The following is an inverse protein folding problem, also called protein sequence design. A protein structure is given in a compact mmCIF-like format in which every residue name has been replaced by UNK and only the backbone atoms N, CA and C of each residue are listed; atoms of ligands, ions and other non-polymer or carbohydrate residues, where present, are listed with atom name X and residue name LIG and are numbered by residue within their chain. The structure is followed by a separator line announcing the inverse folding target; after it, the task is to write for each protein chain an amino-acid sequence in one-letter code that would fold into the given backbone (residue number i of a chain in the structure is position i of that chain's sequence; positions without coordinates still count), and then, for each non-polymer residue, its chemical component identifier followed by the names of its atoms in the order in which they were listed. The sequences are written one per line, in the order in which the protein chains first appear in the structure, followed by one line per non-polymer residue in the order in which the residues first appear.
data_IF_145340145076
#
_entry.id   IF_145340145076
#
_cell.length_a   1.000
_cell.length_b   1.000
_cell.length_c   1.000
_cell.angle_alpha   90.00
_cell.angle_beta   90.00
_cell.angle_gamma   90.00
#
_symmetry.space_group_name_H-M   'P 1'
#
loop_
_entity.id
_entity.type
_entity.pdbx_description
1 polymer ?
#
# COMPACT_ATOMS: atom_id res chain seq x y z
N UNK A 1 -58.97 44.68 -55.79
CA UNK A 1 -57.98 44.47 -55.09
C UNK A 1 -57.93 43.98 -53.30
N UNK A 2 -58.52 42.58 -53.29
CA UNK A 2 -58.18 41.77 -51.81
C UNK A 2 -59.50 41.68 -51.07
N UNK A 3 -59.97 40.55 -51.53
CA UNK A 3 -59.72 39.22 -51.20
C UNK A 3 -60.20 38.80 -49.78
N UNK A 4 -61.47 38.38 -49.66
CA UNK A 4 -62.33 37.55 -48.63
C UNK A 4 -62.06 35.82 -48.65
N UNK A 5 -60.87 35.55 -48.08
CA UNK A 5 -61.28 33.81 -47.94
C UNK A 5 -60.34 33.39 -46.74
N UNK A 6 -60.58 32.49 -45.86
CA UNK A 6 -60.66 31.35 -45.46
C UNK A 6 -60.80 31.80 -43.71
N UNK A 7 -61.86 31.08 -43.34
CA UNK A 7 -61.77 29.97 -42.15
C UNK A 7 -61.06 28.65 -42.65
N UNK A 8 -59.92 28.70 -41.41
CA UNK A 8 -59.84 26.74 -41.19
C UNK A 8 -59.17 27.02 -40.11
N UNK A 9 -59.41 25.49 -39.28
CA UNK A 9 -59.36 24.99 -37.61
C UNK A 9 -58.47 24.93 -37.22
N UNK A 10 -58.01 25.58 -36.19
CA UNK A 10 -56.69 24.59 -35.65
C UNK A 10 -57.01 25.28 -33.90
N UNK A 11 -57.08 23.80 -33.40
CA UNK A 11 -56.51 23.05 -32.69
C UNK A 11 -55.77 23.50 -31.33
N UNK A 12 -56.50 23.09 -30.54
CA UNK A 12 -56.39 23.35 -29.25
C UNK A 12 -55.15 22.44 -28.59
N UNK A 13 -53.66 22.83 -28.42
CA UNK A 13 -52.91 22.25 -28.07
C UNK A 13 -52.90 23.10 -26.27
N UNK A 14 -52.95 22.09 -25.56
CA UNK A 14 -52.84 22.20 -24.20
C UNK A 14 -51.26 21.59 -24.07
N UNK A 15 -50.40 23.01 -23.72
CA UNK A 15 -49.37 23.27 -23.65
C UNK A 15 -48.53 22.31 -21.70
N UNK A 16 -49.26 21.97 -21.65
CA UNK A 16 -48.80 21.47 -20.07
C UNK A 16 -47.59 22.01 -19.68
N UNK A 17 -47.03 23.15 -19.54
CA UNK A 17 -46.13 23.62 -18.72
C UNK A 17 -45.73 22.71 -17.26
N UNK A 18 -45.29 21.78 -17.36
CA UNK A 18 -44.58 20.50 -16.30
C UNK A 18 -43.38 21.56 -15.71
N UNK A 19 -44.17 22.84 -15.15
CA UNK A 19 -43.05 22.94 -14.03
C UNK A 19 -42.86 22.11 -12.99
N UNK A 20 -42.33 21.32 -13.14
CA UNK A 20 -41.35 20.44 -12.40
C UNK A 20 -40.84 21.26 -10.68
N UNK A 21 -41.48 20.84 -9.51
CA UNK A 21 -41.06 21.73 -8.57
C UNK A 21 -40.11 20.63 -8.33
N UNK A 22 -38.28 21.34 -8.11
CA UNK A 22 -37.02 20.22 -7.88
C UNK A 22 -37.64 20.86 -6.48
N UNK A 23 -38.46 20.08 -5.81
CA UNK A 23 -38.10 20.15 -4.39
C UNK A 23 -36.66 19.95 -3.73
N UNK A 24 -36.32 21.14 -3.35
CA UNK A 24 -35.67 21.33 -2.93
C UNK A 24 -35.05 20.58 -1.45
N UNK A 25 -34.91 19.44 -1.12
CA UNK A 25 -34.91 18.82 0.18
C UNK A 25 -34.37 19.83 0.69
N UNK A 26 -35.20 20.98 2.37
CA UNK A 26 -34.87 21.76 3.12
C UNK A 26 -34.50 20.72 4.21
N UNK A 27 -32.91 21.02 4.32
CA UNK A 27 -33.07 19.70 5.45
C UNK A 27 -33.73 21.24 6.63
N UNK A 28 -34.57 19.92 8.16
CA UNK A 28 -35.33 20.90 8.86
C UNK A 28 -34.72 21.31 9.59
N UNK A 29 -34.41 22.20 9.86
CA UNK A 29 -33.18 23.15 10.68
C UNK A 29 -34.61 23.41 11.80
N UNK A 30 -34.47 22.64 13.18
CA UNK A 30 -34.82 22.73 14.38
C UNK A 30 -34.92 21.63 15.47
N UNK A 31 -34.52 22.19 16.54
CA UNK A 31 -34.48 20.79 17.74
C UNK A 31 -36.01 20.36 18.30
N UNK A 32 -36.13 19.11 18.00
CA UNK A 32 -37.28 18.31 18.41
C UNK A 32 -36.63 17.32 19.42
N UNK A 33 -37.80 17.23 20.55
CA UNK A 33 -37.81 16.48 21.58
C UNK A 33 -38.50 15.15 21.25
N UNK A 34 -37.25 13.88 21.40
CA UNK A 34 -38.23 12.40 21.26
C UNK A 34 -37.35 11.80 22.45
N UNK A 35 -38.37 10.29 22.83
CA UNK A 35 -37.94 9.41 23.67
C UNK A 35 -36.87 8.50 23.27
N UNK A 36 -36.16 8.29 23.50
CA UNK A 36 -34.82 7.13 23.31
C UNK A 36 -35.49 5.98 23.88
N UNK A 37 -35.34 4.82 23.05
CA UNK A 37 -35.55 3.40 23.58
C UNK A 37 -33.86 2.95 23.35
N UNK A 38 -33.51 2.35 24.45
CA UNK A 38 -32.80 1.13 24.81
C UNK A 38 -33.12 0.13 25.14
N UNK A 39 -32.98 -0.90 24.44
CA UNK A 39 -33.33 -2.36 24.94
C UNK A 39 -32.14 -3.30 24.12
N UNK A 40 -31.53 -3.70 24.75
CA UNK A 40 -30.20 -4.60 24.21
C UNK A 40 -29.99 -5.20 23.44
N UNK A 41 -30.15 -3.95 22.13
CA UNK A 41 -29.52 -3.90 20.84
C UNK A 41 -28.06 -4.14 20.50
N UNK A 42 -27.86 -5.63 19.98
CA UNK A 42 -26.92 -5.92 19.70
C UNK A 42 -26.32 -5.82 18.04
N UNK A 43 -25.10 -5.94 17.65
CA UNK A 43 -24.71 -5.33 16.31
C UNK A 43 -23.93 -6.18 15.70
N UNK A 44 -24.16 -7.51 15.03
CA UNK A 44 -23.03 -8.55 14.71
C UNK A 44 -22.64 -8.31 13.27
N UNK A 45 -21.36 -8.31 12.67
CA UNK A 45 -21.04 -8.43 11.32
C UNK A 45 -20.28 -10.11 11.10
N UNK A 46 -20.69 -10.61 10.46
CA UNK A 46 -20.10 -12.10 9.33
C UNK A 46 -20.18 -13.26 11.30
N UNK A 47 -21.67 -12.87 11.95
CA UNK A 47 -21.75 -13.75 12.44
C UNK A 47 -21.09 -13.21 13.92
N UNK A 48 -20.22 -12.16 13.98
CA UNK A 48 -19.58 -12.13 15.38
C UNK A 48 -20.07 -10.55 15.86
N UNK A 49 -20.50 -10.85 17.37
CA UNK A 49 -20.70 -10.04 17.86
C UNK A 49 -20.00 -8.77 18.20
N UNK A 50 -20.29 -7.41 17.42
CA UNK A 50 -19.41 -6.59 17.95
C UNK A 50 -19.99 -5.66 19.10
N UNK A 51 -18.19 -4.94 19.58
CA UNK A 51 -18.40 -4.53 21.07
C UNK A 51 -18.11 -2.93 20.37
N UNK A 52 -19.12 -2.02 20.76
CA UNK A 52 -19.54 -0.56 20.07
C UNK A 52 -18.68 0.29 21.29
N UNK A 53 -17.69 1.10 20.92
CA UNK A 53 -16.82 2.20 21.83
C UNK A 53 -16.67 3.10 21.26
N UNK A 54 -16.19 4.42 22.28
CA UNK A 54 -15.88 5.76 21.79
C UNK A 54 -14.49 5.71 21.89
N UNK A 55 -13.71 6.80 21.68
CA UNK A 55 -12.33 7.03 21.39
C UNK A 55 -11.69 7.37 22.39
N UNK A 56 -12.10 6.92 23.89
CA UNK A 56 -11.93 6.55 24.95
C UNK A 56 -12.27 5.38 25.67
N UNK A 57 -12.49 4.60 24.84
CA UNK A 57 -12.81 2.77 25.26
C UNK A 57 -14.45 2.90 26.02
N UNK A 58 -15.33 4.30 25.96
CA UNK A 58 -16.60 3.80 26.64
C UNK A 58 -17.25 3.39 25.85
N UNK A 59 -18.13 2.32 26.45
CA UNK A 59 -19.39 1.47 25.47
C UNK A 59 -20.38 2.73 24.90
N UNK A 60 -20.66 2.44 24.13
CA UNK A 60 -21.53 3.75 22.93
C UNK A 60 -22.81 2.45 22.84
N UNK A 61 -23.99 2.92 23.60
CA UNK A 61 -25.06 1.90 23.32
C UNK A 61 -26.27 2.52 22.06
N UNK A 62 -26.43 1.93 20.72
CA UNK A 62 -27.46 1.78 20.34
C UNK A 62 -29.05 2.08 20.98
N UNK A 63 -29.40 3.22 20.42
CA UNK A 63 -31.42 3.57 20.65
C UNK A 63 -31.83 3.44 19.36
N UNK A 64 -33.31 3.08 19.83
CA UNK A 64 -34.14 3.19 19.11
C UNK A 64 -35.17 4.51 19.01
N UNK A 65 -35.74 5.22 17.83
CA UNK A 65 -36.29 6.38 17.77
C UNK A 65 -37.50 6.19 16.80
N UNK A 66 -39.23 6.01 17.43
CA UNK A 66 -39.91 6.57 15.81
C UNK A 66 -39.99 4.65 15.40
N UNK A 67 -39.37 3.23 15.89
CA UNK A 67 -39.08 1.97 15.48
C UNK A 67 -37.76 1.99 14.24
N UNK A 68 -37.15 3.23 14.19
CA UNK A 68 -35.98 3.18 13.54
C UNK A 68 -34.76 3.55 14.29
N UNK A 69 -33.55 2.57 14.70
CA UNK A 69 -32.42 2.05 15.30
C UNK A 69 -31.17 3.06 14.66
N UNK A 70 -31.04 3.80 15.75
CA UNK A 70 -29.62 4.92 15.30
C UNK A 70 -28.22 3.68 15.97
N UNK A 71 -27.01 3.62 14.98
CA UNK A 71 -26.10 3.31 15.75
C UNK A 71 -24.97 4.08 15.68
N UNK A 72 -24.37 4.17 16.52
CA UNK A 72 -22.96 5.16 16.22
C UNK A 72 -22.20 4.96 15.36
N UNK A 73 -22.47 5.69 14.56
CA UNK A 73 -21.62 5.46 13.14
C UNK A 73 -19.84 5.54 13.26
N UNK A 74 -18.81 6.00 14.40
CA UNK A 74 -17.66 5.97 14.46
C UNK A 74 -17.14 4.46 15.00
N UNK A 75 -18.32 4.46 15.81
CA UNK A 75 -18.08 2.98 16.31
C UNK A 75 -18.59 1.55 15.32
N UNK A 76 -19.07 1.78 14.53
CA UNK A 76 -19.26 0.77 13.48
C UNK A 76 -18.54 1.19 12.41
N UNK A 77 -17.89 2.05 11.73
CA UNK A 77 -16.86 2.13 11.31
C UNK A 77 -15.44 1.64 11.62
N UNK A 78 -15.46 1.96 13.14
CA UNK A 78 -14.20 1.30 13.47
C UNK A 78 -13.98 -0.63 14.03
N UNK A 79 -15.17 -0.71 13.52
CA UNK A 79 -15.65 -2.35 14.10
C UNK A 79 -14.66 -2.54 12.57
N UNK A 80 -15.55 -1.85 11.06
CA UNK A 80 -15.30 -1.91 10.02
C UNK A 80 -13.93 -1.58 9.30
N UNK A 81 -13.28 -1.23 9.73
CA UNK A 81 -12.13 -0.53 9.84
C UNK A 81 -11.89 0.66 8.97
N UNK A 82 -12.76 1.40 9.09
CA UNK A 82 -13.06 2.55 8.29
C UNK A 82 -12.56 3.48 8.85
N UNK A 83 -11.95 4.40 8.61
CA UNK A 83 -11.81 6.13 9.07
C UNK A 83 -13.23 6.98 8.91
N UNK A 84 -12.75 7.65 10.13
CA UNK A 84 -14.39 8.80 10.36
C UNK A 84 -13.83 9.94 10.47
N UNK A 85 -14.27 10.79 9.76
CA UNK A 85 -14.31 12.43 10.38
C UNK A 85 -15.56 13.19 10.34
N UNK A 86 -15.43 14.40 11.29
CA UNK A 86 -16.69 14.90 11.52
C UNK A 86 -16.09 16.38 10.79
N UNK A 87 -16.84 16.79 9.32
CA UNK A 87 -16.80 18.19 8.97
C UNK A 87 -17.82 19.13 9.50
N UNK A 88 -17.65 19.82 10.35
CA UNK A 88 -18.14 20.95 11.27
C UNK A 88 -18.88 22.07 10.00
N UNK A 89 -18.25 22.17 8.61
CA UNK A 89 -18.24 23.73 7.98
C UNK A 89 -19.72 22.70 7.55
N UNK A 90 -19.36 21.78 6.98
CA UNK A 90 -20.70 21.40 5.78
C UNK A 90 -21.62 20.11 6.66
N UNK A 91 -21.27 20.19 8.27
CA UNK A 91 -22.32 19.19 8.88
C UNK A 91 -21.94 17.37 8.15
N UNK A 92 -20.92 17.30 7.88
CA UNK A 92 -20.79 16.10 6.95
C UNK A 92 -20.04 15.47 7.88
N UNK A 93 -20.38 13.94 7.89
CA UNK A 93 -19.74 12.76 8.13
C UNK A 93 -18.76 12.15 7.44
N UNK A 94 -17.86 12.68 7.12
CA UNK A 94 -16.70 11.52 6.27
C UNK A 94 -16.08 10.04 7.00
N UNK A 95 -16.53 9.41 5.54
CA UNK A 95 -16.54 7.80 6.22
C UNK A 95 -14.89 7.90 4.77
N UNK A 96 -14.07 7.00 5.30
CA UNK A 96 -12.77 6.66 4.22
C UNK A 96 -12.64 5.38 4.38
N UNK A 97 -12.31 4.35 3.45
CA UNK A 97 -12.49 3.29 3.31
C UNK A 97 -10.91 2.89 3.62
N UNK A 98 -10.48 1.84 4.17
CA UNK A 98 -9.09 1.49 4.21
C UNK A 98 -8.88 1.68 3.14
N UNK A 99 -7.70 2.57 2.33
CA UNK A 99 -7.55 2.00 0.74
C UNK A 99 -7.27 0.97 0.38
N UNK A 100 -7.67 0.36 -0.21
CA UNK A 100 -8.03 -0.47 -1.35
C UNK A 100 -6.51 -0.16 -1.88
N UNK A 101 -5.46 -0.95 -1.29
CA UNK A 101 -4.06 -0.18 -1.85
C UNK A 101 -3.74 -0.49 -3.60
N UNK A 102 -4.27 -0.04 -3.94
CA UNK A 102 -4.85 0.70 -5.45
C UNK A 102 -3.23 0.11 -6.04
N UNK A 103 -2.53 -0.76 -6.23
CA UNK A 103 -1.22 -1.09 -6.29
C UNK A 103 -0.87 -0.28 -7.91
N UNK A 104 -0.36 1.11 -8.21
CA UNK A 104 0.17 1.64 -9.46
C UNK A 104 1.41 1.18 -10.05
N UNK A 105 2.23 0.54 -9.51
CA UNK A 105 3.51 0.13 -9.92
C UNK A 105 3.64 -1.11 -9.63
N UNK A 106 4.41 -1.83 -10.32
CA UNK A 106 4.80 -3.20 -10.20
C UNK A 106 6.59 -3.66 -10.79
N UNK A 107 7.50 -4.33 -10.02
CA UNK A 107 8.39 -4.37 -10.60
C UNK A 107 8.39 -6.11 -10.38
N UNK A 108 8.52 -6.34 -11.68
CA UNK A 108 8.49 -8.03 -11.71
C UNK A 108 9.64 -8.94 -12.58
N UNK A 109 10.20 -9.27 -11.27
CA UNK A 109 11.42 -10.61 -11.59
C UNK A 109 11.13 -11.61 -11.59
N UNK A 110 11.55 -12.26 -12.99
CA UNK A 110 11.53 -13.35 -14.05
C UNK A 110 12.80 -14.49 -13.67
N UNK A 111 13.54 -15.31 -13.36
CA UNK A 111 14.74 -16.08 -13.55
C UNK A 111 14.21 -16.49 -14.99
N UNK A 112 15.36 -16.85 -15.65
CA UNK A 112 15.53 -17.47 -17.37
C UNK A 112 14.97 -18.80 -17.00
N UNK A 113 15.60 -19.02 -16.14
CA UNK A 113 15.33 -20.95 -15.99
C UNK A 113 15.00 -20.94 -14.28
N UNK A 114 14.54 -21.88 -14.17
CA UNK A 114 14.26 -23.17 -12.57
C UNK A 114 15.89 -23.03 -12.08
N UNK A 115 16.09 -22.02 -10.99
CA UNK A 115 17.51 -22.23 -10.69
C UNK A 115 18.62 -21.66 -11.42
N UNK A 116 18.45 -20.88 -12.12
CA UNK A 116 19.06 -20.09 -13.62
C UNK A 116 19.12 -18.64 -12.08
N UNK A 117 20.21 -18.11 -12.10
CA UNK A 117 20.49 -17.09 -11.54
C UNK A 117 20.23 -15.63 -12.58
N UNK A 118 20.55 -16.12 -13.47
CA UNK A 118 19.92 -14.47 -14.68
C UNK A 118 18.54 -14.56 -14.74
N UNK A 119 18.19 -13.33 -14.72
CA UNK A 119 16.88 -13.01 -15.03
C UNK A 119 16.54 -11.54 -15.50
N UNK A 120 15.13 -11.73 -16.17
CA UNK A 120 14.92 -10.15 -16.30
C UNK A 120 13.73 -9.47 -15.19
N UNK A 121 14.30 -8.44 -15.15
CA UNK A 121 13.63 -7.39 -14.42
C UNK A 121 12.47 -6.20 -15.08
N UNK A 122 11.25 -6.30 -15.42
CA UNK A 122 10.36 -5.31 -16.07
C UNK A 122 9.98 -4.43 -14.89
N UNK A 123 9.72 -3.25 -15.27
CA UNK A 123 9.02 -2.40 -14.28
C UNK A 123 7.95 -2.09 -14.95
N UNK A 124 6.49 -2.27 -13.83
CA UNK A 124 5.08 -2.36 -15.03
C UNK A 124 4.55 -0.98 -14.19
N UNK A 125 3.28 -0.13 -14.80
CA UNK A 125 2.86 1.14 -14.36
C UNK A 125 1.43 0.60 -14.85
N UNK A 126 0.82 1.58 -13.98
CA UNK A 126 -0.84 0.92 -14.56
C UNK A 126 -1.35 2.51 -15.05
N UNK A 127 -2.03 2.46 -16.37
CA UNK A 127 -2.27 3.28 -17.22
C UNK A 127 -3.86 3.41 -17.30
N UNK A 128 -4.65 3.68 -16.31
CA UNK A 128 -6.28 2.86 -16.31
C UNK A 128 -6.46 1.60 -15.51
N UNK A 129 -6.74 1.09 -17.11
CA UNK A 129 -7.56 -0.97 -16.67
C UNK A 129 -6.05 -1.65 -17.03
N UNK A 130 -4.89 -0.80 -17.71
CA UNK A 130 -3.98 -1.38 -18.28
C UNK A 130 -2.91 -1.32 -17.59
N UNK A 131 -1.73 -2.59 -17.59
CA UNK A 131 -0.16 -2.38 -17.10
C UNK A 131 0.66 -1.99 -18.43
N UNK A 132 1.22 -1.21 -18.18
CA UNK A 132 2.66 -0.57 -19.05
C UNK A 132 3.82 -0.63 -19.01
N UNK A 133 4.44 -1.69 -19.53
CA UNK A 133 6.15 -1.92 -19.17
C UNK A 133 6.69 0.02 -19.53
N UNK A 134 7.46 0.40 -18.86
CA UNK A 134 8.11 1.56 -18.65
C UNK A 134 9.47 0.98 -19.08
N UNK A 135 10.32 0.14 -17.83
CA UNK A 135 11.64 -0.37 -18.50
C UNK A 135 12.05 -1.97 -18.18
N UNK A 136 12.77 -2.39 -18.49
CA UNK A 136 13.02 -3.74 -18.33
C UNK A 136 14.55 -4.22 -19.39
N UNK A 137 14.94 -5.07 -18.08
CA UNK A 137 16.43 -5.77 -18.38
C UNK A 137 16.30 -7.08 -18.56
N UNK A 138 17.47 -7.98 -19.08
CA UNK A 138 17.63 -8.91 -19.23
C UNK A 138 19.03 -9.28 -18.27
N UNK A 139 19.59 -8.28 -18.42
CA UNK A 139 21.03 -7.90 -17.13
C UNK A 139 20.83 -8.15 -15.80
N UNK A 140 19.83 -9.11 -15.24
CA UNK A 140 19.38 -8.80 -13.83
C UNK A 140 19.95 -10.45 -13.57
N UNK A 141 20.07 -10.21 -11.82
CA UNK A 141 20.34 -11.44 -11.53
C UNK A 141 19.86 -12.18 -10.20
N UNK A 142 19.27 -13.23 -9.93
CA UNK A 142 18.67 -13.65 -8.52
C UNK A 142 19.77 -14.06 -7.46
N UNK A 143 19.41 -15.21 -6.96
CA UNK A 143 20.20 -15.68 -5.48
C UNK A 143 20.69 -16.71 -7.16
N UNK A 144 22.20 -16.87 -6.43
CA UNK A 144 22.76 -17.96 -7.29
C UNK A 144 22.10 -19.61 -7.26
N UNK A 145 21.49 -19.95 -6.30
CA UNK A 145 20.85 -20.87 -6.65
C UNK A 145 19.32 -20.62 -6.97
N UNK A 146 18.65 -19.65 -8.13
CA UNK A 146 17.79 -19.09 -8.16
C UNK A 146 16.54 -18.98 -7.51
N UNK A 147 15.43 -18.96 -7.38
CA UNK A 147 14.06 -18.55 -6.84
C UNK A 147 13.19 -19.40 -5.90
N UNK A 148 13.20 -19.43 -4.67
CA UNK A 148 12.22 -20.72 -3.56
C UNK A 148 11.35 -20.14 -3.26
N UNK A 149 10.28 -21.08 -2.97
CA UNK A 149 9.29 -20.66 -1.89
C UNK A 149 9.22 -21.45 -0.60
N UNK A 150 10.49 -21.86 -0.32
CA UNK A 150 10.69 -22.60 0.89
C UNK A 150 12.20 -21.78 0.92
N UNK A 151 12.23 -20.65 1.63
CA UNK A 151 13.16 -19.88 1.72
C UNK A 151 13.81 -20.28 3.16
N UNK A 152 15.24 -20.13 3.03
CA UNK A 152 16.24 -20.72 4.25
C UNK A 152 17.15 -19.22 4.35
N UNK A 153 17.91 -19.64 6.13
CA UNK A 153 19.03 -18.25 5.92
C UNK A 153 20.39 -19.34 5.02
N UNK A 154 21.58 -18.64 4.68
CA UNK A 154 22.23 -18.69 3.69
C UNK A 154 21.17 -19.93 2.60
N UNK A 155 20.56 -20.26 1.76
CA UNK A 155 20.19 -21.13 1.03
C UNK A 155 20.81 -20.68 -0.47
N UNK A 156 20.87 -19.28 -0.36
CA UNK A 156 21.31 -18.90 -2.00
C UNK A 156 20.31 -18.53 -2.91
N UNK A 157 19.10 -18.51 -2.38
CA UNK A 157 17.87 -18.24 -3.46
C UNK A 157 17.00 -16.95 -3.41
N UNK A 158 16.47 -16.43 -3.96
CA UNK A 158 15.69 -15.03 -3.88
C UNK A 158 14.35 -16.08 -3.34
N UNK A 159 13.70 -15.27 -2.56
CA UNK A 159 12.31 -15.91 -1.87
C UNK A 159 11.07 -15.14 -3.54
N UNK A 160 10.29 -16.14 -3.60
CA UNK A 160 9.34 -16.21 -4.46
C UNK A 160 7.94 -15.33 -3.80
N UNK A 161 7.42 -14.51 -4.46
CA UNK A 161 6.41 -14.14 -3.35
C UNK A 161 6.10 -12.36 -4.19
N UNK A 162 4.92 -11.77 -3.39
CA UNK A 162 4.92 -10.56 -3.64
C UNK A 162 5.15 -9.89 -2.44
N UNK A 163 6.13 -8.79 -2.52
CA UNK A 163 6.37 -7.81 -1.69
C UNK A 163 6.67 -6.71 -1.61
N UNK A 164 6.14 -5.58 -0.66
CA UNK A 164 6.79 -4.30 -1.07
C UNK A 164 8.20 -3.50 -0.67
N UNK A 165 8.44 -2.69 -1.08
CA UNK A 165 10.26 -2.18 -0.06
C UNK A 165 10.37 -1.18 0.85
N UNK A 166 11.09 -1.32 1.69
CA UNK A 166 11.43 -1.01 2.56
C UNK A 166 12.55 0.62 2.98
N UNK A 167 13.08 0.54 3.50
CA UNK A 167 14.26 1.70 3.79
C UNK A 167 14.97 1.41 2.06
N UNK A 168 14.84 2.75 1.67
CA UNK A 168 16.29 2.84 0.36
C UNK A 168 17.31 2.80 0.94
N UNK A 169 18.37 3.03 0.68
CA UNK A 169 19.95 3.04 0.95
C UNK A 169 21.24 2.85 0.53
N UNK A 170 22.73 3.51 0.40
CA UNK A 170 23.43 3.30 -0.30
C UNK A 170 25.24 3.77 0.30
N UNK A 171 26.14 3.19 -0.58
CA UNK A 171 26.95 4.52 -0.08
C UNK A 171 27.55 5.82 -1.39
N UNK A 172 26.67 5.81 -1.44
CA UNK A 172 26.75 7.09 -2.78
C UNK A 172 26.04 8.02 -1.95
N UNK A 173 26.13 9.28 -2.51
CA UNK A 173 24.53 10.19 -2.23
C UNK A 173 23.41 9.95 -2.95
N UNK A 174 22.70 10.12 -2.15
CA UNK A 174 21.02 10.50 -2.79
C UNK A 174 21.17 10.80 -4.20
N UNK A 175 20.83 9.84 -5.13
CA UNK A 175 20.53 10.12 -6.74
C UNK A 175 19.16 10.53 -7.03
N UNK A 176 18.75 10.94 -5.82
CA UNK A 176 17.17 12.20 -6.39
C UNK A 176 16.16 11.04 -5.93
N UNK A 177 16.16 10.16 -4.96
CA UNK A 177 15.50 8.65 -4.71
C UNK A 177 13.86 9.61 -4.77
N UNK A 178 13.07 8.94 -4.92
CA UNK A 178 11.17 8.98 -4.76
C UNK A 178 11.04 8.95 -2.71
N UNK A 179 11.83 8.55 -2.30
CA UNK A 179 11.67 7.41 -1.12
C UNK A 179 12.65 8.24 -0.48
N UNK A 180 12.23 8.17 1.52
CA UNK A 180 13.80 8.08 2.17
C UNK A 180 14.76 7.75 1.75
N UNK A 181 15.81 8.40 2.17
CA UNK A 181 17.52 7.53 1.50
C UNK A 181 18.37 8.00 2.78
N UNK A 182 18.80 6.87 3.47
CA UNK A 182 19.90 6.51 3.84
C UNK A 182 21.30 6.39 3.29
N UNK A 183 21.78 7.30 3.14
CA UNK A 183 23.25 7.47 2.58
C UNK A 183 23.90 6.51 4.01
N UNK A 184 24.83 5.53 3.84
CA UNK A 184 25.19 4.46 4.83
C UNK A 184 26.72 4.76 5.35
N UNK A 185 27.14 4.70 6.47
CA UNK A 185 28.32 5.26 7.29
C UNK A 185 28.72 4.03 7.68
N UNK A 186 30.30 4.21 8.44
CA UNK A 186 31.17 3.07 8.88
C UNK A 186 30.39 2.13 10.22
N UNK A 187 28.83 2.79 10.92
CA UNK A 187 28.29 2.70 11.52
C UNK A 187 26.81 1.56 11.31
N UNK A 188 27.31 1.45 10.42
CA UNK A 188 25.76 1.01 9.34
C UNK A 188 25.25 -0.54 9.46
N UNK A 189 24.88 -1.43 9.79
CA UNK A 189 24.72 -2.82 9.54
C UNK A 189 23.50 -3.39 9.19
N UNK A 190 23.66 -4.57 8.61
CA UNK A 190 22.41 -4.94 8.60
C UNK A 190 22.57 -6.75 9.22
N UNK A 191 21.91 -6.90 10.45
CA UNK A 191 22.59 -8.69 11.10
C UNK A 191 21.80 -9.35 10.60
N UNK A 192 22.56 -10.32 9.69
CA UNK A 192 22.15 -11.63 9.29
C UNK A 192 22.61 -13.22 10.39
N UNK A 193 22.63 -12.94 11.64
CA UNK A 193 23.13 -13.48 12.74
C UNK A 193 21.26 -14.11 13.37
N UNK A 194 21.14 -15.19 13.56
CA UNK A 194 19.89 -15.49 13.14
C UNK A 194 19.40 -16.06 15.16
N UNK A 195 21.09 -15.89 15.53
CA UNK A 195 20.81 -16.14 17.31
C UNK A 195 20.79 -14.53 17.70
N UNK A 196 20.86 -13.30 17.26
CA UNK A 196 21.07 -12.22 17.58
C UNK A 196 19.60 -11.69 17.89
N UNK A 197 19.68 -10.97 18.98
CA UNK A 197 18.08 -9.89 19.24
C UNK A 197 17.98 -8.94 17.59
N UNK A 198 19.14 -8.23 17.07
CA UNK A 198 19.09 -7.66 16.21
C UNK A 198 18.37 -8.47 14.92
N UNK A 199 18.40 -9.62 14.32
CA UNK A 199 18.56 -10.26 13.03
C UNK A 199 17.43 -9.72 12.67
N UNK A 200 17.74 -9.93 11.10
CA UNK A 200 17.30 -8.84 9.71
C UNK A 200 16.84 -7.75 10.06
N UNK A 201 17.69 -7.03 10.81
CA UNK A 201 17.49 -5.42 11.11
C UNK A 201 18.71 -4.65 10.23
N UNK A 202 18.38 -3.34 10.06
CA UNK A 202 19.17 -2.56 10.14
C UNK A 202 19.50 -1.71 11.44
N UNK A 203 20.42 -1.89 11.85
CA UNK A 203 21.40 -1.35 12.86
C UNK A 203 22.59 -0.55 12.83
N UNK A 204 22.32 0.59 13.93
CA UNK A 204 24.00 1.14 13.99
C UNK A 204 24.64 0.38 15.12
N UNK A 205 26.21 -0.24 14.94
CA UNK A 205 26.91 -0.60 15.93
C UNK A 205 26.87 0.19 17.38
N UNK A 206 27.08 1.47 17.19
CA UNK A 206 27.21 1.82 18.18
C UNK A 206 26.35 2.07 19.16
N UNK A 207 24.97 1.71 18.73
CA UNK A 207 23.99 2.10 19.64
C UNK A 207 23.18 0.07 20.08
N UNK A 208 23.47 -0.76 19.19
CA UNK A 208 23.62 -1.89 20.13
C UNK A 208 24.80 -3.07 20.69
N UNK A 209 25.83 -2.29 20.69
CA UNK A 209 27.35 -2.38 21.38
C UNK A 209 27.71 -3.62 20.55
N UNK A 210 26.97 -3.76 18.86
CA UNK A 210 27.55 -5.13 17.98
C UNK A 210 27.29 -6.24 18.83
N UNK A 211 26.31 -6.77 19.53
CA UNK A 211 25.88 -8.08 19.62
C UNK A 211 24.93 -8.86 18.65
N UNK A 212 26.15 -8.92 18.13
CA UNK A 212 26.03 -10.47 16.77
C UNK A 212 27.00 -10.89 16.36
N UNK A 213 27.34 -12.80 15.88
CA UNK A 213 28.28 -13.04 15.53
C UNK A 213 28.72 -12.80 14.02
N UNK A 214 27.85 -12.45 12.75
CA UNK A 214 27.70 -12.17 11.81
C UNK A 214 26.60 -10.89 11.59
N UNK A 215 27.12 -10.02 10.58
CA UNK A 215 26.22 -8.99 9.46
C UNK A 215 26.99 -8.58 8.92
N UNK A 216 26.36 -7.87 7.64
CA UNK A 216 26.45 -7.07 6.60
C UNK A 216 27.43 -5.74 7.14
N UNK A 217 28.46 -5.13 7.02
CA UNK A 217 28.96 -4.01 7.21
C UNK A 217 28.25 -3.18 5.76
N UNK A 218 27.26 -2.31 5.17
CA UNK A 218 26.31 -1.60 4.61
C UNK A 218 27.50 -0.97 3.69
N UNK A 219 28.62 -0.35 3.88
CA UNK A 219 29.26 0.31 3.86
C UNK A 219 30.04 -0.39 2.49
N UNK A 220 31.10 -1.22 2.61
CA UNK A 220 32.09 -2.34 2.61
C UNK A 220 31.71 -2.74 1.31
N UNK A 221 30.27 -3.14 1.35
CA UNK A 221 29.64 -3.25 -0.26
C UNK A 221 29.59 -2.10 -1.55
N UNK A 222 30.37 -1.34 -2.14
CA UNK A 222 30.48 -0.36 -2.28
C UNK A 222 30.16 -0.38 -3.89
N UNK A 223 30.20 -1.66 -4.05
CA UNK A 223 29.59 -1.87 -5.84
C UNK A 223 28.37 -2.72 -5.84
N UNK A 224 27.63 -3.34 -4.99
CA UNK A 224 26.55 -4.02 -4.55
C UNK A 224 25.43 -2.78 -4.11
N UNK A 225 25.91 -2.12 -3.11
CA UNK A 225 25.07 -1.11 -2.43
C UNK A 225 25.53 0.29 -2.92
N UNK A 226 26.19 0.46 -3.79
CA UNK A 226 26.65 1.88 -4.74
C UNK A 226 24.78 2.63 -4.23
N UNK A 227 23.98 1.93 -5.28
CA UNK A 227 22.39 2.12 -4.67
C UNK A 227 22.11 0.75 -4.24
N UNK A 228 20.79 0.17 -3.33
CA UNK A 228 19.83 -0.12 -3.08
C UNK A 228 18.95 0.06 -2.57
N UNK A 229 17.72 -0.67 -1.98
CA UNK A 229 16.78 -0.75 -1.94
C UNK A 229 15.97 -2.17 -0.82
N UNK A 230 15.45 -1.93 0.45
CA UNK A 230 14.97 -3.10 1.46
C UNK A 230 13.75 -4.00 0.62
N UNK A 231 13.74 -5.04 0.06
CA UNK A 231 12.51 -6.11 0.25
C UNK A 231 12.25 -6.18 1.07
N UNK A 232 10.90 -5.78 1.85
CA UNK A 232 10.23 -6.42 2.68
C UNK A 232 10.16 -7.27 3.05
N UNK A 233 10.85 -8.40 2.66
CA UNK A 233 10.86 -10.02 3.30
C UNK A 233 11.54 -10.37 4.64
N UNK A 234 10.73 -11.21 5.20
CA UNK A 234 10.56 -11.77 6.66
C UNK A 234 10.87 -10.33 7.59
N UNK A 235 10.02 -9.37 7.60
CA UNK A 235 10.09 -8.01 7.98
C UNK A 235 9.42 -8.76 9.45
N UNK A 236 8.82 -9.62 10.06
CA UNK A 236 8.85 -10.42 11.74
C UNK A 236 10.64 -10.91 12.02
N UNK A 237 10.90 -10.68 11.60
CA UNK A 237 12.35 -11.76 12.37
C UNK A 237 12.61 -12.33 12.33
N UNK A 238 11.55 -13.45 11.74
CA UNK A 238 12.00 -14.82 12.20
C UNK A 238 13.23 -15.44 11.81
N UNK A 239 13.54 -15.71 12.67
CA UNK A 239 15.15 -16.60 12.54
C UNK A 239 14.89 -17.69 11.81
N UNK A 240 16.50 -17.78 10.83
CA UNK A 240 16.89 -18.43 9.87
C UNK A 240 15.57 -18.56 8.82
N UNK A 241 14.80 -17.63 8.23
CA UNK A 241 13.77 -17.66 7.59
C UNK A 241 14.61 -17.09 6.40
N UNK A 242 15.83 -16.52 6.55
CA UNK A 242 16.70 -15.21 5.00
C UNK A 242 16.50 -14.06 5.67
N UNK A 243 17.46 -13.48 5.56
CA UNK A 243 17.97 -11.86 6.14
C UNK A 243 18.47 -11.18 4.83
N UNK A 244 18.82 -10.07 4.82
CA UNK A 244 19.21 -9.12 4.01
C UNK A 244 18.82 -9.05 2.90
N UNK A 245 17.56 -9.54 2.36
CA UNK A 245 17.25 -9.38 0.88
C UNK A 245 16.97 -8.09 0.69
N UNK A 246 18.05 -7.30 -0.75
CA UNK A 246 17.91 -6.57 -0.98
C UNK A 246 17.41 -6.29 -2.47
N UNK A 247 16.99 -4.92 -2.85
CA UNK A 247 17.17 -5.14 -4.61
C UNK A 247 18.00 -3.58 -4.85
N UNK A 248 19.40 -3.78 -5.54
CA UNK A 248 20.59 -3.28 -5.46
C UNK A 248 21.45 -3.31 -6.97
N UNK A 249 22.29 -2.62 -7.42
CA UNK A 249 23.44 -2.64 -8.04
C UNK A 249 23.76 -3.82 -8.49
N UNK A 250 23.89 -3.99 -9.28
CA UNK A 250 23.95 -5.57 -10.02
C UNK A 250 25.87 -5.54 -10.44
N UNK A 251 26.96 -6.94 -9.58
CA UNK A 251 27.99 -7.14 -10.00
C UNK A 251 28.53 -7.85 -10.64
N UNK A 252 27.40 -8.58 -11.69
CA UNK A 252 27.38 -9.41 -13.18
C UNK A 252 27.18 -11.03 -12.40
N UNK A 253 26.90 -11.21 -11.31
CA UNK A 253 27.00 -12.74 -10.75
C UNK A 253 25.45 -12.85 -10.24
N UNK A 254 25.04 -14.47 -9.87
CA UNK A 254 24.19 -14.82 -9.04
C UNK A 254 24.44 -14.06 -7.54
N UNK A 255 23.26 -13.65 -6.94
CA UNK A 255 23.56 -13.05 -5.33
C UNK A 255 23.30 -14.13 -4.49
N UNK A 256 23.78 -13.92 -3.14
CA UNK A 256 23.62 -14.78 -2.20
C UNK A 256 21.69 -14.67 -2.05
N UNK A 257 20.68 -13.77 -2.30
CA UNK A 257 19.59 -13.80 -2.14
C UNK A 257 18.74 -12.34 -2.49
N UNK A 258 19.60 -11.90 -2.66
CA UNK A 258 19.40 -10.37 -3.43
C UNK A 258 18.60 -10.35 -4.69
N UNK A 259 17.97 -9.39 -5.38
CA UNK A 259 17.75 -9.33 -6.59
C UNK A 259 18.51 -8.13 -7.14
N UNK A 260 19.59 -8.09 -8.38
CA UNK A 260 20.30 -7.38 -8.94
C UNK A 260 20.31 -6.86 -10.25
N UNK A 261 20.18 -5.69 -10.26
CA UNK A 261 19.63 -4.76 -11.87
C UNK A 261 21.11 -3.90 -12.66
N UNK A 262 21.35 -3.29 -13.49
CA UNK A 262 22.45 -2.70 -14.39
C UNK A 262 22.13 -0.95 -12.87
N UNK A 263 23.27 -0.53 -12.58
CA UNK A 263 23.06 0.83 -12.09
C UNK A 263 22.41 1.50 -12.13
N UNK A 264 22.33 1.78 -14.02
CA UNK A 264 21.42 3.03 -14.49
C UNK A 264 20.01 3.05 -14.24
N UNK A 265 19.59 1.44 -14.05
CA UNK A 265 18.47 0.87 -14.30
C UNK A 265 18.06 1.38 -12.21
N UNK A 266 19.12 1.04 -11.69
CA UNK A 266 19.01 0.70 -10.24
C UNK A 266 18.41 2.44 -9.59
N UNK A 267 19.57 3.64 -10.23
CA UNK A 267 18.97 4.70 -9.65
C UNK A 267 18.13 5.16 -10.77
N UNK A 268 16.97 4.73 -11.74
CA UNK A 268 15.89 5.64 -12.67
C UNK A 268 15.10 4.18 -11.47
N UNK A 269 15.12 3.63 -11.14
CA UNK A 269 13.85 2.53 -9.64
C UNK A 269 14.09 4.07 -8.48
N UNK A 270 15.19 4.25 -8.17
CA UNK A 270 15.13 5.06 -7.16
C UNK A 270 14.37 6.18 -7.16
N UNK A 271 14.65 6.71 -8.69
CA UNK A 271 14.16 7.88 -8.46
C UNK A 271 12.62 8.19 -8.88
N UNK A 272 11.90 7.03 -9.43
CA UNK A 272 10.52 6.84 -9.64
C UNK A 272 9.70 6.12 -8.93
N UNK A 273 9.67 4.84 -7.94
CA UNK A 273 9.74 4.14 -7.19
C UNK A 273 8.49 4.79 -6.50
N UNK A 274 7.18 4.79 -6.82
CA UNK A 274 6.04 4.80 -6.23
C UNK A 274 5.72 4.16 -4.44
N UNK A 275 4.98 4.94 -3.63
CA UNK A 275 4.84 4.67 -2.32
C UNK A 275 4.51 2.86 -2.17
N UNK A 276 3.51 2.86 -3.19
CA UNK A 276 2.76 1.46 -3.57
C UNK A 276 3.25 0.67 -4.53
N UNK A 277 4.53 1.11 -5.00
CA UNK A 277 5.00 -0.01 -6.03
C UNK A 277 5.32 -1.57 -4.90
N UNK A 278 5.27 -2.72 -5.91
CA UNK A 278 5.11 -4.14 -5.02
C UNK A 278 6.24 -4.93 -6.23
N UNK A 279 6.86 -5.94 -5.74
CA UNK A 279 7.83 -6.36 -6.21
C UNK A 279 7.02 -8.16 -6.25
N UNK A 280 7.06 -8.43 -7.73
CA UNK A 280 6.85 -9.90 -7.61
C UNK A 280 7.97 -10.49 -8.60
N UNK A 281 8.17 -11.73 -7.60
CA UNK A 281 9.49 -12.46 -7.71
C UNK A 281 8.85 -13.78 -7.64
N UNK A 282 9.50 -14.32 -9.03
CA UNK A 282 8.71 -15.68 -10.31
C UNK A 282 9.80 -17.16 -9.53
#
# INVERSE_FOLDING_TARGET
MRGILKKLVSGVLVGCIAFGTIATASAIQGMVTKELYYGDISVSLDGKKLTLTNEGGGAVEPFAIDGTTYLPIRAISSALGLGVEWNQEGQEVKLTSPEEQSVSSCILVRPHADGAPEATVTVLEKDGDFWKETMSTDEAFVGRNGTTSNKQEGDGCTPRGIYTFGQAFGVAEDPGSARDYLQVGEDDYWVDDSDSVYYNQMVKKSETEGQWDSAEHLVEETVAYEYAIAINYNTSCTPGSGSAIFFHCSTGNGTAGCVSVPREMMVEILQTIQEDTIIVIM
#
